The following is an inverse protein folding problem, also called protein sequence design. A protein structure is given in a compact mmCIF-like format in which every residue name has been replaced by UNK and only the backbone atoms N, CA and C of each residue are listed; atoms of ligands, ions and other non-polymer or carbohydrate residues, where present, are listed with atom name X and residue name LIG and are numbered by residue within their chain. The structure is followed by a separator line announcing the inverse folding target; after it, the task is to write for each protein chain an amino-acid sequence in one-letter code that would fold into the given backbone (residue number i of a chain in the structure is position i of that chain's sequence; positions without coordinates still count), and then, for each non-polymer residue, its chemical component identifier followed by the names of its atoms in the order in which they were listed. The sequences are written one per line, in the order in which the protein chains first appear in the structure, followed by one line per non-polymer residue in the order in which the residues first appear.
data_IF_889590071850
#
_entry.id   IF_889590071850
#
_cell.length_a   1.000
_cell.length_b   1.000
_cell.length_c   1.000
_cell.angle_alpha   90.00
_cell.angle_beta   90.00
_cell.angle_gamma   90.00
#
_symmetry.space_group_name_H-M   'P 1'
#
loop_
_entity.id
_entity.type
_entity.pdbx_description
1 polymer ?
#
# COMPACT_ATOMS: atom_id res chain seq x y z
N UNK A 1 1.20 16.39 -5.12
CA UNK A 1 0.16 15.81 -5.45
C UNK A 1 -0.94 15.23 -4.68
N UNK A 2 -2.33 15.42 -4.59
CA UNK A 2 -3.20 14.73 -3.84
C UNK A 2 -3.31 12.83 -3.90
N UNK A 3 -4.15 12.58 -3.00
CA UNK A 3 -4.12 10.72 -3.05
C UNK A 3 -4.93 10.77 -3.92
N UNK A 4 -5.84 11.40 -4.40
CA UNK A 4 -7.06 11.61 -6.18
C UNK A 4 -6.07 11.46 -7.30
N UNK A 5 -5.10 12.54 -7.08
CA UNK A 5 -4.29 12.44 -8.71
C UNK A 5 -3.60 11.65 -8.69
N UNK A 6 -2.85 10.66 -7.66
CA UNK A 6 -1.94 9.62 -7.43
C UNK A 6 -2.96 8.42 -8.10
N UNK A 7 -3.96 8.29 -7.41
CA UNK A 7 -4.96 7.12 -7.89
C UNK A 7 -5.08 7.46 -9.69
N UNK A 8 -5.36 8.65 -10.10
CA UNK A 8 -5.93 8.90 -11.45
C UNK A 8 -4.79 8.24 -12.46
N UNK A 9 -3.22 9.00 -11.74
CA UNK A 9 -2.03 8.36 -12.15
C UNK A 9 -1.92 6.98 -12.59
N UNK A 10 -2.18 6.63 -11.61
CA UNK A 10 -2.42 5.27 -11.54
C UNK A 10 -2.89 4.43 -12.51
N UNK A 11 -4.21 5.25 -12.64
CA UNK A 11 -5.31 3.76 -13.13
C UNK A 11 -5.18 4.41 -15.09
N UNK A 12 -4.17 5.44 -15.25
CA UNK A 12 -4.01 5.79 -16.35
C UNK A 12 -2.56 4.95 -16.90
N UNK A 13 -1.97 4.56 -15.91
CA UNK A 13 -0.61 4.14 -16.36
C UNK A 13 -0.87 2.56 -16.18
N UNK A 14 -1.95 1.61 -15.86
CA UNK A 14 -2.55 0.44 -15.69
C UNK A 14 -3.62 0.51 -17.14
N UNK A 15 -4.26 1.66 -17.76
CA UNK A 15 -4.74 1.37 -18.66
C UNK A 15 -3.95 1.10 -20.09
N UNK A 16 -2.74 1.62 -19.87
CA UNK A 16 -1.70 1.04 -21.14
C UNK A 16 -1.20 0.01 -21.43
N UNK A 17 -1.99 -0.93 -20.80
CA UNK A 17 -1.59 -2.37 -20.74
C UNK A 17 -2.82 -3.12 -21.03
N UNK A 18 -2.45 -4.02 -22.44
CA UNK A 18 -3.56 -4.61 -23.18
C UNK A 18 -3.80 -5.25 -22.37
N UNK A 19 -3.04 -6.18 -21.46
CA UNK A 19 -3.95 -7.55 -21.24
C UNK A 19 -2.94 -7.68 -19.31
N UNK A 20 -3.57 -8.61 -18.89
CA UNK A 20 -3.14 -8.53 -17.43
C UNK A 20 -1.76 -9.17 -17.00
N UNK A 21 -1.30 -9.75 -18.16
CA UNK A 21 0.22 -10.03 -17.28
C UNK A 21 1.05 -9.33 -17.52
N UNK A 22 0.91 -8.16 -18.26
CA UNK A 22 1.57 -6.90 -18.18
C UNK A 22 1.73 -5.92 -17.09
N UNK A 23 0.18 -5.64 -16.62
CA UNK A 23 -0.42 -5.36 -15.15
C UNK A 23 0.51 -6.17 -14.06
N UNK A 24 0.60 -7.41 -14.16
CA UNK A 24 1.25 -8.40 -12.98
C UNK A 24 2.72 -7.84 -13.01
N UNK A 25 3.35 -7.99 -14.05
CA UNK A 25 4.61 -7.67 -14.48
C UNK A 25 5.46 -5.93 -14.20
N UNK A 26 4.42 -4.85 -14.17
CA UNK A 26 4.44 -3.84 -13.41
C UNK A 26 4.17 -3.64 -12.07
N UNK A 27 3.02 -4.68 -11.33
CA UNK A 27 2.96 -4.54 -10.06
C UNK A 27 4.00 -5.08 -9.52
N UNK A 28 5.07 -6.29 -10.08
CA UNK A 28 6.03 -6.65 -9.75
C UNK A 28 7.23 -5.92 -9.47
N UNK A 29 7.31 -5.10 -10.63
CA UNK A 29 8.51 -3.39 -10.89
C UNK A 29 8.45 -3.05 -9.61
N UNK A 30 7.06 -2.14 -9.55
CA UNK A 30 6.69 -1.12 -8.38
C UNK A 30 7.35 -2.15 -6.96
N UNK A 31 7.44 -3.19 -6.96
CA UNK A 31 7.87 -4.30 -5.31
C UNK A 31 9.59 -3.28 -5.74
N UNK A 32 10.28 -3.39 -6.77
CA UNK A 32 11.24 -2.91 -6.50
C UNK A 32 12.04 -1.52 -6.40
N UNK A 33 11.12 -0.79 -6.34
CA UNK A 33 11.70 0.43 -6.34
C UNK A 33 10.64 0.87 -5.16
N UNK A 34 9.95 0.17 -4.03
CA UNK A 34 9.49 0.62 -2.70
C UNK A 34 11.17 1.04 -1.63
N UNK A 35 10.01 2.03 -1.15
CA UNK A 35 11.01 2.51 0.06
C UNK A 35 11.25 0.95 1.19
N UNK A 36 12.52 0.63 0.95
CA UNK A 36 12.55 -0.32 2.25
C UNK A 36 12.51 -0.13 3.23
N UNK A 37 11.86 -1.65 3.83
CA UNK A 37 11.65 -1.17 5.58
C UNK A 37 13.24 -1.50 6.15
N UNK A 38 13.44 -0.76 7.24
CA UNK A 38 14.77 -1.32 7.80
C UNK A 38 14.98 -2.53 8.28
N UNK A 39 16.11 -3.17 8.52
CA UNK A 39 16.12 -4.43 9.26
C UNK A 39 15.49 -4.29 10.62
N UNK A 40 16.23 -3.38 11.26
CA UNK A 40 15.23 -3.05 12.66
C UNK A 40 13.93 -3.59 12.76
N UNK A 41 13.21 -3.06 11.91
CA UNK A 41 11.60 -2.65 12.00
C UNK A 41 11.57 -4.76 11.44
N UNK A 42 12.12 -5.46 10.49
CA UNK A 42 11.92 -6.77 10.52
C UNK A 42 11.17 -7.49 11.33
N UNK A 43 10.69 -7.02 12.48
CA UNK A 43 9.80 -7.62 13.59
C UNK A 43 8.50 -8.52 13.71
N UNK A 44 8.32 -9.31 14.48
CA UNK A 44 7.24 -9.35 13.95
C UNK A 44 5.72 -8.66 14.40
N UNK A 45 5.95 -7.94 15.43
CA UNK A 45 5.17 -6.93 15.88
C UNK A 45 4.58 -5.83 14.62
N UNK A 46 5.70 -5.88 13.58
CA UNK A 46 5.19 -4.69 12.13
C UNK A 46 5.02 -5.83 11.73
N UNK A 47 4.48 -7.09 11.71
CA UNK A 47 3.85 -7.51 10.42
C UNK A 47 2.20 -7.43 10.34
N UNK A 48 2.30 -7.30 9.08
CA UNK A 48 0.52 -7.11 8.54
C UNK A 48 -0.20 -8.51 8.95
N UNK A 49 -0.93 -9.10 9.69
CA UNK A 49 -1.58 -10.34 9.87
C UNK A 49 -2.92 -10.01 9.02
N UNK A 50 -3.05 -11.12 8.64
CA UNK A 50 -4.40 -11.56 7.44
C UNK A 50 -3.23 -11.98 5.76
N UNK A 51 -2.08 -11.82 5.90
CA UNK A 51 -1.70 -11.62 4.72
C UNK A 51 -1.18 -13.33 4.70
N UNK A 52 -1.07 -14.13 3.42
CA UNK A 52 -0.46 -15.47 3.60
C UNK A 52 1.19 -15.30 3.40
N UNK A 53 1.82 -14.40 2.83
CA UNK A 53 3.16 -14.45 2.85
C UNK A 53 3.11 -13.16 3.77
N UNK A 54 4.35 -12.89 4.66
CA UNK A 54 4.93 -12.19 5.75
C UNK A 54 5.08 -10.79 4.89
N UNK A 55 3.99 -9.69 5.75
CA UNK A 55 4.71 -8.33 5.03
C UNK A 55 4.89 -7.53 6.48
N UNK A 56 6.08 -7.20 6.28
CA UNK A 56 6.59 -5.58 7.21
C UNK A 56 6.47 -4.48 7.05
N UNK A 57 5.89 -3.45 7.73
CA UNK A 57 5.26 -2.49 7.24
C UNK A 57 5.68 -1.49 8.79
N UNK A 58 6.05 -0.60 8.75
CA UNK A 58 6.58 0.37 9.59
C UNK A 58 5.91 2.15 8.92
N UNK A 59 5.74 2.74 9.65
CA UNK A 59 5.16 4.28 9.47
C UNK A 59 5.76 5.04 10.44
N UNK A 60 6.54 6.25 10.09
CA UNK A 60 7.05 7.42 10.52
C UNK A 60 6.27 8.47 10.46
N UNK A 61 6.07 9.58 11.01
CA UNK A 61 5.60 10.42 10.82
C UNK A 61 6.73 11.63 10.87
N UNK A 62 6.68 12.62 9.87
CA UNK A 62 7.70 13.99 9.53
C UNK A 62 6.22 14.89 9.07
N UNK A 63 6.87 16.36 9.48
CA UNK A 63 5.87 17.47 9.05
C UNK A 63 4.05 16.97 8.93
N UNK A 64 3.90 16.55 9.93
CA UNK A 64 2.34 16.19 9.54
C UNK A 64 1.78 14.77 8.75
N UNK A 65 2.75 14.20 8.14
CA UNK A 65 2.87 13.44 7.20
C UNK A 65 3.36 11.92 7.56
N UNK A 66 2.62 10.94 7.32
CA UNK A 66 3.22 9.43 7.80
C UNK A 66 3.74 9.06 6.17
N UNK A 67 4.76 8.21 6.67
CA UNK A 67 6.00 7.79 5.90
C UNK A 67 5.93 6.63 5.87
N UNK A 68 5.57 5.82 5.38
CA UNK A 68 5.42 4.13 4.91
C UNK A 68 6.77 3.84 4.37
N UNK A 69 7.01 2.82 4.99
CA UNK A 69 8.31 1.48 4.75
C UNK A 69 7.93 0.27 4.66
N UNK A 70 8.24 -0.79 3.61
CA UNK A 70 7.44 -2.07 4.05
C UNK A 70 8.68 -2.39 2.85
N UNK A 71 8.35 -3.87 3.58
CA UNK A 71 8.85 -5.53 2.64
C UNK A 71 8.33 -6.15 3.15
N UNK A 72 8.20 -7.55 2.03
CA UNK A 72 7.54 -8.88 1.53
C UNK A 72 8.64 -10.11 1.36
N UNK A 73 8.59 -11.21 1.64
CA UNK A 73 8.98 -12.50 1.54
C UNK A 73 8.42 -12.71 0.03
N UNK A 74 7.37 -12.57 -0.02
CA UNK A 74 6.67 -12.66 -1.44
C UNK A 74 6.48 -11.02 -2.73
N UNK A 75 7.03 -11.67 -3.91
CA UNK A 75 7.37 -10.68 -4.81
C UNK A 75 5.84 -9.79 -5.56
N UNK A 76 5.02 -10.51 -5.66
CA UNK A 76 3.80 -9.90 -5.66
C UNK A 76 3.51 -9.01 -4.24
N UNK A 77 3.00 -9.87 -3.55
CA UNK A 77 2.50 -8.72 -2.69
C UNK A 77 3.00 -7.99 -2.25
N UNK A 78 4.93 -7.74 -2.05
CA UNK A 78 5.88 -6.79 -2.31
C UNK A 78 5.41 -5.66 -2.85
N UNK A 79 5.03 -5.85 -4.46
CA UNK A 79 4.21 -4.68 -5.29
C UNK A 79 2.93 -4.62 -5.01
N UNK A 80 2.42 -5.18 -4.43
CA UNK A 80 1.03 -4.65 -4.10
C UNK A 80 0.82 -3.70 -2.88
N UNK A 81 1.65 -4.15 -1.97
CA UNK A 81 2.21 -2.82 -0.86
C UNK A 81 2.73 -1.66 -1.40
N UNK A 82 3.62 -1.76 -2.34
CA UNK A 82 4.87 -0.84 -2.74
C UNK A 82 3.54 -0.05 -3.88
N UNK A 83 2.50 -0.13 -4.44
CA UNK A 83 1.88 0.49 -4.76
C UNK A 83 0.83 1.25 -3.90
N UNK A 84 0.03 0.79 -2.70
CA UNK A 84 -0.35 1.39 -1.80
C UNK A 84 0.25 2.19 -1.05
N UNK A 85 1.82 1.83 -1.04
CA UNK A 85 2.66 2.81 -0.26
C UNK A 85 2.60 4.44 -1.21
N UNK A 86 2.73 4.35 -2.38
CA UNK A 86 2.69 5.02 -3.44
C UNK A 86 1.50 5.92 -3.26
N UNK A 87 0.06 5.40 -2.94
CA UNK A 87 -0.99 6.25 -2.70
C UNK A 87 -0.88 6.75 -1.68
N UNK A 88 -0.49 6.06 -0.39
CA UNK A 88 -0.99 6.92 1.10
C UNK A 88 0.32 7.24 1.92
N UNK A 89 1.71 7.19 1.31
CA UNK A 89 2.55 7.92 1.93
C UNK A 89 3.17 9.27 1.71
N UNK A 90 3.29 10.09 2.71
CA UNK A 90 3.67 11.36 2.54
C UNK A 90 2.13 12.06 2.44
N UNK A 91 1.40 11.71 2.84
CA UNK A 91 -0.19 12.34 3.15
C UNK A 91 -0.07 12.24 4.84
N UNK A 92 -1.35 12.99 5.26
CA UNK A 92 -1.44 13.59 6.71
C UNK A 92 -2.41 12.83 6.86
N UNK A 93 -2.46 11.75 8.40
CA UNK A 93 -3.48 11.02 9.01
C UNK A 93 -5.01 11.24 8.21
N UNK A 94 -5.53 12.30 8.36
CA UNK A 94 -6.89 12.70 8.15
C UNK A 94 -6.81 12.61 6.31
N UNK A 95 -6.13 13.00 5.39
CA UNK A 95 -5.69 12.71 4.09
C UNK A 95 -6.23 11.46 3.64
N UNK A 96 -5.56 10.06 4.36
CA UNK A 96 -5.51 8.54 4.60
C UNK A 96 -6.88 8.17 4.78
N UNK A 97 -7.79 8.87 5.78
CA UNK A 97 -8.65 8.23 6.11
C UNK A 97 -9.68 8.75 4.98
N UNK A 98 -9.89 10.15 5.05
CA UNK A 98 -10.92 10.58 3.74
C UNK A 98 -10.83 9.83 2.83
N UNK A 99 -9.96 9.15 2.19
CA UNK A 99 -9.52 8.58 0.94
C UNK A 99 -10.54 7.67 0.65
N UNK A 100 -11.08 7.32 -0.35
CA UNK A 100 -11.09 5.84 -1.07
C UNK A 100 -10.48 4.92 -1.44
N UNK A 101 -10.78 3.92 -2.27
CA UNK A 101 -9.70 2.76 -2.72
C UNK A 101 -10.26 2.60 -3.94
N UNK A 102 -11.02 2.71 -4.39
CA UNK A 102 -11.94 2.45 -5.78
C UNK A 102 -10.56 2.13 -7.07
N UNK A 103 -9.64 2.81 -7.41
CA UNK A 103 -9.05 2.62 -7.79
C UNK A 103 -8.18 1.13 -8.09
N UNK A 104 -7.94 0.56 -7.11
CA UNK A 104 -7.93 -0.98 -7.03
C UNK A 104 -9.00 -1.79 -7.90
N UNK A 105 -10.19 -1.51 -7.76
CA UNK A 105 -11.49 -2.07 -8.64
C UNK A 105 -11.01 -1.55 -10.04
N UNK A 106 -10.55 -0.27 -10.13
CA UNK A 106 -10.41 0.46 -11.97
C UNK A 106 -9.73 -0.32 -12.32
N UNK A 107 -8.27 -0.57 -11.58
CA UNK A 107 -6.78 -0.86 -12.22
C UNK A 107 -7.32 -2.49 -12.30
N UNK A 108 -8.12 -3.46 -11.99
CA UNK A 108 -8.66 -4.58 -12.43
C UNK A 108 -8.05 -5.70 -10.97
N UNK A 109 -7.00 -4.53 -10.29
CA UNK A 109 -6.45 -5.79 -9.19
C UNK A 109 -7.34 -6.92 -8.60
N UNK A 110 -7.99 -6.23 -8.31
CA UNK A 110 -9.23 -7.47 -7.00
C UNK A 110 -9.49 -8.07 -7.89
N UNK A 111 -9.53 -8.46 -9.11
CA UNK A 111 -10.61 -9.63 -10.01
C UNK A 111 -9.85 -10.72 -10.35
N UNK A 112 -8.37 -10.43 -10.33
CA UNK A 112 -7.03 -10.96 -11.07
C UNK A 112 -6.57 -12.11 -9.56
N UNK A 113 -6.76 -11.62 -8.16
CA UNK A 113 -6.31 -12.24 -7.18
C UNK A 113 -7.19 -13.34 -7.14
N UNK A 114 -6.32 -14.33 -6.04
CA UNK A 114 -7.32 -15.96 -5.52
C UNK A 114 -7.55 -14.88 -4.23
N UNK A 115 -8.48 -15.66 -3.72
CA UNK A 115 -9.11 -15.11 -2.55
C UNK A 115 -8.17 -14.70 -0.99
N UNK A 116 -7.46 -15.39 -0.94
CA UNK A 116 -6.37 -15.61 -0.07
C UNK A 116 -5.53 -14.26 -0.35
N UNK A 117 -4.75 -13.93 -1.45
CA UNK A 117 -4.24 -12.33 -2.22
C UNK A 117 -5.02 -11.60 -1.80
N UNK A 118 -6.79 -11.33 -1.95
CA UNK A 118 -7.88 -10.14 -2.04
C UNK A 118 -7.85 -10.05 -0.24
N UNK A 119 -8.08 -10.93 -0.10
CA UNK A 119 -8.15 -10.77 1.42
C UNK A 119 -6.59 -10.17 1.89
N UNK A 120 -5.44 -10.41 1.52
CA UNK A 120 -4.36 -9.96 2.28
C UNK A 120 -4.16 -8.79 1.76
N UNK A 121 -4.61 -8.16 0.34
CA UNK A 121 -4.93 -6.37 0.11
C UNK A 121 -5.62 -5.64 1.33
N UNK A 122 -6.77 -6.25 1.16
CA UNK A 122 -7.70 -5.31 2.37
C UNK A 122 -6.64 -5.70 4.29
N UNK A 123 -6.31 -6.15 4.51
CA UNK A 123 -5.72 -6.37 5.18
C UNK A 123 -4.39 -5.52 5.37
N UNK A 124 -4.12 -4.67 3.93
CA UNK A 124 -2.77 -4.26 4.35
C UNK A 124 -3.46 -2.33 4.27
N UNK A 125 -4.58 -2.13 3.13
CA UNK A 125 -5.09 -1.02 3.80
C UNK A 125 -6.08 -0.94 5.20
N UNK A 126 -6.13 -1.91 5.76
CA UNK A 126 -6.74 -1.46 7.04
C UNK A 126 -5.93 -1.55 7.61
N UNK A 127 -4.46 -2.29 7.60
CA UNK A 127 -3.54 -1.42 8.65
C UNK A 127 -3.14 0.11 8.45
N UNK A 128 -2.55 0.46 7.00
CA UNK A 128 -2.02 1.10 6.65
C UNK A 128 -3.22 2.74 7.37
N UNK A 129 -4.61 2.15 7.15
CA UNK A 129 -5.77 3.62 7.85
C UNK A 129 -5.50 3.22 9.26
N UNK A 130 -5.24 1.89 10.11
CA UNK A 130 -5.18 1.81 11.17
C UNK A 130 -3.80 2.74 12.09
N UNK A 131 -2.49 2.86 11.59
CA UNK A 131 -1.56 3.76 11.28
C UNK A 131 -2.24 5.01 11.83
N UNK A 132 -3.08 5.25 10.43
CA UNK A 132 -3.35 6.99 10.72
C UNK A 132 -4.20 7.17 11.90
N UNK A 133 -4.98 6.26 12.46
CA UNK A 133 -6.47 6.49 12.81
C UNK A 133 -5.21 6.75 14.32
N UNK A 134 -4.00 6.22 14.90
CA UNK A 134 -3.48 6.26 15.52
C UNK A 134 -2.50 7.42 15.99
N UNK A 135 -1.92 8.01 14.42
CA UNK A 135 -1.09 9.20 14.85
C UNK A 135 -2.16 10.18 14.73
N UNK A 136 -3.22 10.27 13.68
CA UNK A 136 -4.44 11.34 14.32
C UNK A 136 -4.40 11.33 15.29
N UNK A 137 -4.69 10.61 16.41
CA UNK A 137 -5.44 10.82 17.63
C UNK A 137 -3.79 11.09 18.35
N UNK A 138 -2.80 11.18 17.72
CA UNK A 138 -1.61 12.01 19.07
C UNK A 138 -1.42 12.79 18.40
N UNK A 139 -1.66 13.28 17.28
CA UNK A 139 -1.44 14.77 16.90
C UNK A 139 -2.81 15.62 17.43
N UNK A 140 -3.80 15.19 17.84
CA UNK A 140 -4.77 16.18 17.93
C UNK A 140 -4.86 16.15 19.51
N UNK A 141 -3.64 15.66 20.24
CA UNK A 141 -3.77 16.40 21.84
C UNK A 141 -2.60 17.26 21.84
#
# INVERSE_FOLDING_TARGET
MTIKEIQEEIIDEFSMFDDWMERYEYIIELGKSIPLIEDQYKTDDNTIKGCQSKVWLNADVKDDKIFFTADSDAILTKGIIALLLRVFSNHTPKEILDSDTDFIDEIGLKEHLSPTRANGLVSMIKQLKLYAIAYQSKMSQ
#
